data_IF_842082842880
#
_entry.id   IF_842082842880
#
_cell.length_a   1.000
_cell.length_b   1.000
_cell.length_c   1.000
_cell.angle_alpha   90.00
_cell.angle_beta   90.00
_cell.angle_gamma   90.00
#
_symmetry.space_group_name_H-M   'P 1'
#
loop_
_entity.id
_entity.type
_entity.pdbx_description
1 polymer ?
#
# COMPACT_ATOMS: atom_id res chain seq x y z
N UNK A 1 -10.22 -3.31 21.86
CA UNK A 1 -10.22 -4.68 20.97
C UNK A 1 -9.23 -4.44 20.37
N UNK A 2 -8.73 -6.17 20.15
CA UNK A 2 -7.73 -6.43 18.81
C UNK A 2 -7.94 -6.17 17.17
N UNK A 3 -9.03 -6.06 16.90
CA UNK A 3 -9.01 -5.71 15.48
C UNK A 3 -9.05 -4.22 15.29
N UNK A 4 -9.19 -2.75 16.04
CA UNK A 4 -9.08 -1.98 15.99
C UNK A 4 -7.46 -1.82 16.06
N UNK A 5 -7.11 -2.34 17.13
CA UNK A 5 -5.32 -2.59 16.49
C UNK A 5 -4.81 -2.09 15.54
N UNK A 6 -5.12 -3.47 15.42
CA UNK A 6 -4.82 -4.60 13.48
C UNK A 6 -5.02 -2.97 12.35
N UNK A 7 -6.40 -2.64 12.55
CA UNK A 7 -6.93 -1.39 11.40
C UNK A 7 -6.15 -0.10 11.66
N UNK A 8 -5.68 -0.14 12.68
CA UNK A 8 -4.70 1.28 13.23
C UNK A 8 -2.81 1.05 12.30
N UNK A 9 -2.37 -0.06 12.07
CA UNK A 9 -1.40 -0.76 12.02
C UNK A 9 -1.65 -0.64 10.50
N UNK A 10 -2.59 -1.33 9.91
CA UNK A 10 -2.75 -1.46 8.71
C UNK A 10 -2.95 -0.39 7.96
N UNK A 11 -3.50 0.75 8.54
CA UNK A 11 -3.77 2.28 7.81
C UNK A 11 -2.13 2.82 7.64
N UNK A 12 -1.95 2.96 8.82
CA UNK A 12 -0.39 3.47 9.24
C UNK A 12 0.70 2.86 7.96
N UNK A 13 0.74 1.79 8.08
CA UNK A 13 1.38 0.99 6.86
C UNK A 13 1.49 1.49 5.62
N UNK A 14 0.12 1.60 5.36
CA UNK A 14 -0.56 2.07 3.86
C UNK A 14 0.54 3.39 3.74
N UNK A 15 0.79 4.18 4.75
CA UNK A 15 0.94 5.62 4.50
C UNK A 15 2.40 5.35 4.61
N UNK A 16 2.85 4.52 5.47
CA UNK A 16 4.35 4.31 5.49
C UNK A 16 4.76 4.17 3.87
N UNK A 17 4.46 3.25 3.37
CA UNK A 17 4.53 2.42 1.93
C UNK A 17 4.60 3.37 1.20
N UNK A 18 3.39 4.47 1.03
CA UNK A 18 3.26 5.63 0.03
C UNK A 18 4.93 6.52 0.36
N UNK A 19 5.17 6.79 1.46
CA UNK A 19 6.09 7.73 1.88
C UNK A 19 7.28 7.29 1.68
N UNK A 20 7.77 5.68 2.15
CA UNK A 20 8.67 5.43 1.13
C UNK A 20 9.00 5.15 0.24
N UNK A 21 8.11 4.73 -1.16
CA UNK A 21 7.81 4.86 -2.58
C UNK A 21 8.30 5.65 -3.03
N UNK A 22 7.67 7.25 -2.42
CA UNK A 22 8.71 8.41 -3.11
C UNK A 22 9.43 8.61 -2.86
N UNK A 23 10.32 8.43 -1.47
CA UNK A 23 11.60 8.42 -1.06
C UNK A 23 12.42 7.17 -2.02
N UNK A 24 12.34 6.08 -2.24
CA UNK A 24 12.84 5.34 -2.54
C UNK A 24 12.85 5.98 -4.22
N UNK A 25 11.63 5.92 -4.88
CA UNK A 25 11.54 6.77 -6.16
C UNK A 25 12.38 7.69 -6.96
N UNK A 26 12.74 9.23 -6.01
CA UNK A 26 13.53 10.19 -6.13
C UNK A 26 14.83 9.64 -5.91
N UNK A 27 15.33 8.65 -4.77
CA UNK A 27 16.40 8.59 -4.50
C UNK A 27 17.46 8.00 -5.58
N UNK A 28 16.23 6.54 -6.49
CA UNK A 28 16.86 5.94 -7.28
C UNK A 28 17.12 7.10 -8.83
N UNK A 29 16.20 8.21 -8.61
CA UNK A 29 16.43 8.86 -9.95
C UNK A 29 17.73 9.86 -9.54
N UNK A 30 18.06 10.27 -8.59
CA UNK A 30 19.01 10.97 -8.05
C UNK A 30 20.37 10.21 -7.76
N UNK A 31 20.32 8.89 -8.18
CA UNK A 31 21.44 7.44 -8.23
C UNK A 31 21.76 7.89 -6.18
N UNK A 32 20.96 7.87 -5.73
CA UNK A 32 21.51 8.21 -4.21
C UNK A 32 21.41 7.05 -3.76
N UNK A 33 22.39 6.54 -2.48
CA UNK A 33 22.24 5.64 -1.61
C UNK A 33 20.99 5.31 -0.69
N UNK A 34 20.07 6.14 -0.54
CA UNK A 34 19.03 6.58 0.23
C UNK A 34 17.72 5.79 -0.67
N UNK A 35 17.96 6.05 -1.82
CA UNK A 35 17.06 4.53 -2.37
C UNK A 35 16.96 3.54 -2.67
N UNK A 36 18.30 2.83 -2.20
CA UNK A 36 18.41 1.46 -2.04
C UNK A 36 18.00 1.09 -0.38
N UNK A 37 18.05 1.84 0.15
CA UNK A 37 18.21 1.93 1.55
C UNK A 37 16.07 1.88 1.71
N UNK A 38 15.67 2.98 1.07
CA UNK A 38 14.19 3.06 1.04
C UNK A 38 13.57 2.05 0.36
N UNK A 39 13.72 1.49 -0.59
CA UNK A 39 13.52 0.03 -1.08
C UNK A 39 13.47 -1.21 -0.40
N UNK A 40 14.74 -1.27 0.35
CA UNK A 40 14.27 -2.43 1.10
C UNK A 40 13.73 -2.04 2.53
N UNK A 41 13.29 -1.25 3.20
CA UNK A 41 12.09 -0.61 3.93
C UNK A 41 10.94 -1.03 3.24
N UNK A 42 10.60 -0.47 2.05
CA UNK A 42 9.18 -0.50 1.51
C UNK A 42 9.24 -2.57 1.00
N UNK A 43 10.12 -2.89 1.10
CA UNK A 43 9.70 -4.72 0.30
C UNK A 43 9.14 -5.39 1.85
N UNK A 44 10.14 -4.94 3.43
CA UNK A 44 9.54 -4.86 4.25
C UNK A 44 8.39 -5.03 4.91
N UNK A 45 7.78 -3.65 4.13
CA UNK A 45 6.60 -2.96 5.04
C UNK A 45 5.56 -3.49 3.90
N UNK A 46 5.60 -4.14 2.62
CA UNK A 46 5.02 -4.67 1.76
C UNK A 46 4.82 -5.91 2.60
N UNK A 47 5.13 -6.46 3.10
CA UNK A 47 4.83 -7.80 3.85
C UNK A 47 3.87 -7.26 4.80
N UNK A 48 4.18 -6.81 5.74
CA UNK A 48 3.75 -6.04 6.69
C UNK A 48 1.87 -5.89 6.34
N UNK A 49 1.98 -4.47 5.45
CA UNK A 49 0.53 -4.52 4.85
C UNK A 49 -0.34 -5.40 4.41
N UNK A 50 0.25 -6.56 3.66
CA UNK A 50 -0.13 -7.39 2.98
C UNK A 50 -0.76 -8.49 4.11
N UNK A 51 0.04 -8.59 4.95
CA UNK A 51 -0.26 -9.64 6.28
C UNK A 51 -1.66 -9.48 6.94
N UNK A 52 -1.54 -8.04 7.59
CA UNK A 52 -1.87 -6.97 7.98
C UNK A 52 -3.55 -7.00 7.65
N UNK A 53 -3.99 -7.15 6.17
CA UNK A 53 -4.80 -6.67 4.84
C UNK A 53 -5.63 -8.05 5.47
N UNK A 54 -4.85 -9.24 5.12
CA UNK A 54 -5.26 -10.72 4.89
C UNK A 54 -5.64 -11.23 6.50
N UNK A 55 -5.21 -10.43 7.32
CA UNK A 55 -5.67 -10.93 9.22
C UNK A 55 -6.87 -10.16 8.65
N UNK A 56 -6.92 -8.62 8.59
CA UNK A 56 -7.98 -8.06 8.49
C UNK A 56 -9.32 -8.91 7.82
N UNK A 57 -9.65 -9.52 6.59
CA UNK A 57 -10.04 -9.98 6.01
C UNK A 57 -10.92 -11.24 5.89
N UNK A 58 -9.53 -12.11 6.85
CA UNK A 58 -10.21 -13.28 7.31
C UNK A 58 -10.73 -13.06 8.57
N UNK A 59 -10.70 -12.08 9.20
CA UNK A 59 -11.41 -11.86 10.96
C UNK A 59 -13.22 -11.18 10.32
N UNK A 60 -13.03 -10.89 9.29
CA UNK A 60 -14.10 -10.23 8.38
C UNK A 60 -14.96 -11.03 7.76
N UNK A 61 -14.53 -12.61 7.92
CA UNK A 61 -14.79 -13.85 7.20
C UNK A 61 -15.50 -13.51 5.62
N UNK A 62 -14.09 -12.82 5.40
CA UNK A 62 -14.56 -12.71 3.88
C UNK A 62 -15.66 -11.62 3.21
N UNK A 63 -16.29 -11.00 4.05
CA UNK A 63 -17.68 -10.37 4.42
C UNK A 63 -17.87 -9.86 2.71
N UNK A 64 -18.93 -9.52 2.03
CA UNK A 64 -19.41 -9.09 1.28
C UNK A 64 -18.15 -8.91 -0.33
N UNK A 65 -19.11 -8.91 -1.73
CA UNK A 65 -18.01 -8.95 -2.74
C UNK A 65 -16.92 -7.32 -2.87
N UNK A 66 -17.52 -6.30 -1.95
CA UNK A 66 -16.28 -5.27 -2.02
C UNK A 66 -15.06 -5.58 -1.43
N UNK A 67 -14.99 -6.33 0.12
CA UNK A 67 -13.74 -6.99 0.80
C UNK A 67 -12.78 -7.52 -0.15
N UNK A 68 -13.49 -8.22 -0.96
CA UNK A 68 -12.69 -9.17 -1.88
C UNK A 68 -11.67 -8.31 -3.24
N UNK A 69 -13.26 -7.38 -3.86
CA UNK A 69 -12.41 -6.51 -4.74
C UNK A 69 -11.41 -5.67 -4.14
N UNK A 70 -11.49 -4.97 -2.82
CA UNK A 70 -10.27 -4.40 -2.10
C UNK A 70 -9.14 -4.63 -2.09
N UNK A 71 -8.91 -6.14 -1.14
CA UNK A 71 -7.75 -6.90 -1.42
C UNK A 71 -7.29 -7.61 -2.68
N UNK A 72 -8.23 -7.40 -3.64
CA UNK A 72 -7.14 -7.54 -4.90
C UNK A 72 -6.94 -6.52 -5.79
N UNK A 73 -7.40 -5.09 -5.11
CA UNK A 73 -6.69 -4.15 -6.04
C UNK A 73 -6.06 -3.54 -5.15
N UNK A 74 -5.70 -3.94 -3.69
CA UNK A 74 -4.85 -3.49 -2.45
C UNK A 74 -3.65 -4.58 -3.21
N UNK A 75 -3.43 -5.96 -3.35
CA UNK A 75 -2.27 -6.41 -3.65
C UNK A 75 -1.69 -6.13 -5.37
N UNK A 76 -2.74 -5.65 -6.06
CA UNK A 76 -2.35 -5.17 -6.96
C UNK A 76 -1.57 -3.44 -7.31
N UNK A 77 -2.06 -2.95 -6.48
CA UNK A 77 -1.41 -1.94 -6.25
C UNK A 77 0.31 -2.20 -5.29
N UNK A 78 0.13 -3.19 -4.22
CA UNK A 78 1.48 -3.19 -3.81
C UNK A 78 2.77 -3.61 -5.04
N UNK A 79 2.25 -4.55 -6.01
CA UNK A 79 2.99 -5.47 -6.59
C UNK A 79 3.35 -4.10 -8.05
N UNK A 80 2.52 -3.22 -8.25
CA UNK A 80 2.80 -2.20 -8.85
C UNK A 80 3.78 -1.41 -8.27
N UNK A 81 3.95 -0.91 -7.15
CA UNK A 81 4.54 -0.01 -6.79
C UNK A 81 6.21 -0.88 -6.29
N UNK A 82 6.38 -2.13 -5.96
CA UNK A 82 7.51 -2.42 -6.28
C UNK A 82 7.97 -2.35 -8.00
N UNK A 83 7.26 -3.15 -8.70
CA UNK A 83 7.56 -3.36 -10.10
C UNK A 83 8.23 -1.85 -10.46
N UNK A 84 7.53 -0.78 -10.40
CA UNK A 84 8.33 0.58 -10.23
C UNK A 84 9.63 1.01 -9.74
N UNK A 85 9.46 0.61 -8.40
CA UNK A 85 11.01 1.04 -7.93
C UNK A 85 11.94 0.18 -8.95
N UNK A 86 11.67 -1.28 -9.25
CA UNK A 86 12.67 -2.33 -9.99
C UNK A 86 12.92 -1.36 -10.99
N UNK A 87 12.07 -0.79 -12.09
CA UNK A 87 12.09 -0.38 -13.32
C UNK A 87 13.15 0.79 -13.34
N UNK A 88 12.78 1.79 -12.16
CA UNK A 88 13.66 2.98 -11.94
C UNK A 88 14.84 2.76 -11.08
N UNK A 89 15.47 1.52 -10.52
CA UNK A 89 16.36 1.31 -9.71
C UNK A 89 16.98 0.70 -11.14
N UNK A 90 16.27 0.24 -12.57
CA UNK A 90 17.20 -0.34 -13.87
C UNK A 90 17.15 0.52 -15.07
N UNK A 91 17.03 1.89 -14.77
CA UNK A 91 16.76 3.26 -15.33
C UNK A 91 15.98 2.79 -16.62
N UNK A 92 15.09 1.84 -16.28
CA UNK A 92 13.92 1.76 -17.14
C UNK A 92 13.33 2.21 -17.48
N UNK A 93 12.32 2.85 -18.55
CA UNK A 93 11.06 3.99 -18.62
C UNK A 93 9.83 2.90 -17.90
N UNK A 94 9.63 3.68 -16.34
CA UNK A 94 8.58 3.30 -15.47
C UNK A 94 7.26 4.17 -15.59
N UNK A 95 7.12 4.82 -16.41
CA UNK A 95 5.85 6.41 -16.57
C UNK A 95 4.80 5.54 -16.60
N UNK A 96 4.85 4.55 -17.28
CA UNK A 96 3.72 3.69 -17.39
C UNK A 96 3.10 2.87 -16.17
N UNK A 97 3.55 2.26 -15.25
CA UNK A 97 3.86 1.60 -14.35
C UNK A 97 3.52 2.44 -13.08
N UNK A 98 4.15 3.68 -12.73
CA UNK A 98 4.09 4.75 -12.28
C UNK A 98 2.43 5.27 -12.18
N UNK A 99 2.33 5.82 -13.63
CA UNK A 99 0.86 5.97 -13.34
C UNK A 99 -0.23 4.92 -13.08
N UNK A 100 -0.12 4.01 -13.04
CA UNK A 100 -1.05 2.62 -12.76
C UNK A 100 -1.09 2.66 -11.47
N UNK A 101 0.40 2.36 -10.73
CA UNK A 101 0.82 2.69 -9.50
C UNK A 101 -0.03 3.19 -8.58
N UNK A 102 0.00 4.96 -8.68
CA UNK A 102 -0.62 6.19 -8.44
C UNK A 102 -2.27 5.74 -8.72
N UNK A 103 -2.52 5.43 -9.43
CA UNK A 103 -4.29 4.77 -9.82
C UNK A 103 -4.77 4.12 -9.18
N UNK A 104 -4.07 2.46 -9.03
CA UNK A 104 -4.56 1.85 -8.19
C UNK A 104 -4.14 2.52 -6.62
N UNK A 105 -3.56 2.80 -6.31
CA UNK A 105 -3.45 3.24 -4.86
C UNK A 105 -4.15 4.14 -4.36
N UNK A 106 -4.81 5.02 -5.50
CA UNK A 106 -5.87 6.21 -4.73
C UNK A 106 -6.89 5.17 -4.81
N UNK A 107 -7.28 4.50 -5.95
CA UNK A 107 -9.12 3.19 -5.67
C UNK A 107 -8.24 2.76 -5.09
N UNK A 108 -7.16 1.75 -4.10
CA UNK A 108 -7.62 1.31 -3.12
C UNK A 108 -8.19 1.80 -1.87
N UNK A 109 -6.80 3.27 -2.17
CA UNK A 109 -7.69 4.16 -0.37
C UNK A 109 -9.31 4.93 -0.71
N UNK A 110 -9.73 4.92 -1.82
CA UNK A 110 -11.07 5.37 -2.02
C UNK A 110 -12.04 4.26 -1.88
N UNK A 111 -11.94 2.91 -1.96
CA UNK A 111 -12.75 1.79 -1.90
C UNK A 111 -12.00 1.79 -0.15
N UNK A 112 -11.14 1.72 0.39
CA UNK A 112 -11.10 1.65 1.85
C UNK A 112 -11.80 2.31 3.18
N UNK A 113 -12.19 3.78 2.13
CA UNK A 113 -12.33 4.87 2.76
C UNK A 113 -14.35 4.60 2.72
N UNK A 114 -14.69 3.76 1.54
CA UNK A 114 -16.01 3.34 1.31
C UNK A 114 -16.39 2.46 1.95
N UNK A 115 -15.71 1.72 2.80
CA UNK A 115 -15.92 0.56 3.62
C UNK A 115 -16.35 0.52 4.99
N UNK A 116 -17.12 0.28 5.79
CA UNK A 116 -17.69 0.20 6.95
C UNK A 116 -16.77 0.44 8.39
N UNK A 117 -16.04 -0.77 7.90
CA UNK A 117 -14.36 -0.45 8.45
C UNK A 117 -13.62 0.83 8.17
N UNK A 118 -13.56 1.41 7.46
CA UNK A 118 -12.91 2.55 6.85
C UNK A 118 -13.72 3.78 7.45
N UNK A 119 -14.42 3.75 7.08
CA UNK A 119 -15.38 5.07 7.79
C UNK A 119 -15.37 5.32 9.18
N UNK A 120 -15.52 3.95 10.40
CA UNK A 120 -15.47 3.86 11.56
C UNK A 120 -13.75 4.11 11.73
N UNK A 121 -12.50 4.00 11.22
CA UNK A 121 -11.59 4.65 11.14
C UNK A 121 -11.39 5.88 11.41
N UNK A 122 -11.75 6.83 10.38
CA UNK A 122 -11.69 8.08 10.45
C UNK A 122 -12.57 8.55 11.28
N UNK A 123 -13.52 8.24 11.43
CA UNK A 123 -14.98 9.10 12.25
C UNK A 123 -14.24 9.17 13.96
N UNK A 124 -13.17 8.14 14.54
CA UNK A 124 -12.45 7.98 15.43
C UNK A 124 -11.29 8.79 15.47
N UNK A 125 -11.15 9.19 14.39
CA UNK A 125 -9.52 9.62 14.41
C UNK A 125 -10.09 11.60 14.20
N UNK A 126 -11.08 11.82 13.98
CA UNK A 126 -11.18 13.21 14.23
C UNK A 126 -12.40 13.06 15.54
#
# INVERSE_FOLDING_TARGET
>A
MPLTAFLHTHVTSWILLLVLFAVAYVGYKNANKSGKIAHMVFRLMLLVAFGTGLYLYLQLNGGGMFYHVKITVGLLTLIFGEMTLIRVKKKKPANAMFGGFVVLALVTIFIGYALPYGQSFFSNFI
#
